data_IF_095787130714
#
_entry.id   IF_095787130714
#
_cell.length_a   1.000
_cell.length_b   1.000
_cell.length_c   1.000
_cell.angle_alpha   90.00
_cell.angle_beta   90.00
_cell.angle_gamma   90.00
#
_symmetry.space_group_name_H-M   'P 1'
#
loop_
_entity.id
_entity.type
_entity.pdbx_description
1 polymer ?
#
# COMPACT_ATOMS: atom_id res chain seq x y z
N UNK A 1 -3.94 8.42 -14.17
CA UNK A 1 -3.61 8.72 -13.00
C UNK A 1 -3.21 7.08 -12.74
N UNK A 2 -1.55 7.02 -12.73
CA UNK A 2 -1.01 6.18 -12.61
C UNK A 2 -1.32 4.73 -11.12
N UNK A 3 -1.85 3.87 -11.60
CA UNK A 3 -2.67 3.22 -10.53
C UNK A 3 -1.83 1.96 -10.11
N UNK A 4 -0.20 2.62 -9.77
CA UNK A 4 0.72 1.93 -9.21
C UNK A 4 1.30 2.70 -8.08
N UNK A 5 0.76 2.82 -6.81
CA UNK A 5 1.35 3.08 -5.44
C UNK A 5 2.52 2.51 -5.85
N UNK A 6 3.82 2.93 -5.62
CA UNK A 6 5.42 2.82 -4.86
C UNK A 6 5.25 2.86 -3.54
N UNK A 7 5.47 1.79 -2.75
CA UNK A 7 6.09 1.94 -1.37
C UNK A 7 7.51 2.61 -1.18
N UNK A 8 7.52 3.29 -0.43
CA UNK A 8 8.42 4.16 -0.21
C UNK A 8 9.77 3.77 0.55
N UNK A 9 9.17 2.89 1.75
CA UNK A 9 10.18 2.17 2.83
C UNK A 9 10.03 0.37 2.44
N UNK A 10 11.51 -0.37 2.23
CA UNK A 10 11.15 -1.54 2.19
C UNK A 10 10.73 -2.19 3.77
N UNK A 11 9.92 -3.07 3.84
CA UNK A 11 8.87 -3.46 4.70
C UNK A 11 9.74 -4.82 5.73
N UNK A 12 10.76 -4.83 5.21
CA UNK A 12 12.02 -5.86 5.91
C UNK A 12 13.17 -5.12 6.71
N UNK A 13 13.62 -3.71 5.91
CA UNK A 13 14.58 -2.92 6.42
C UNK A 13 14.09 -1.95 7.13
N UNK A 14 13.50 -1.15 6.41
CA UNK A 14 13.26 0.05 6.33
C UNK A 14 13.92 0.97 5.38
N UNK A 15 14.66 0.69 4.36
CA UNK A 15 15.82 1.45 3.57
C UNK A 15 14.71 1.94 2.76
N UNK A 16 14.79 2.99 1.49
CA UNK A 16 14.12 3.79 0.50
C UNK A 16 14.29 3.38 -0.97
N UNK A 17 15.58 2.50 -0.98
CA UNK A 17 15.95 1.87 -2.30
C UNK A 17 15.77 1.07 -2.91
N UNK A 18 13.81 1.60 -3.44
CA UNK A 18 13.14 0.36 -3.85
C UNK A 18 13.24 0.09 -5.32
N UNK A 19 13.17 -0.93 -6.11
CA UNK A 19 12.97 -1.02 -7.46
C UNK A 19 11.96 -1.60 -7.85
N UNK A 20 11.56 -1.98 -9.06
CA UNK A 20 10.22 -2.62 -9.63
C UNK A 20 11.28 -3.92 -9.77
N UNK A 21 10.63 -5.13 -9.74
CA UNK A 21 11.26 -6.37 -9.90
C UNK A 21 10.54 -6.91 -11.36
N UNK A 22 11.30 -7.24 -12.22
CA UNK A 22 11.21 -8.00 -13.74
C UNK A 22 10.06 -9.16 -13.34
N UNK A 23 9.88 -9.59 -11.85
CA UNK A 23 9.18 -10.90 -12.06
C UNK A 23 7.75 -10.58 -12.23
N UNK A 24 7.10 -9.28 -12.42
CA UNK A 24 6.04 -9.07 -12.49
C UNK A 24 5.02 -7.92 -12.07
N UNK A 25 3.64 -7.78 -12.77
CA UNK A 25 3.02 -6.58 -11.93
C UNK A 25 3.21 -6.71 -10.52
N UNK A 26 3.63 -5.25 -9.38
CA UNK A 26 3.95 -5.14 -7.98
C UNK A 26 5.00 -5.87 -7.44
N UNK A 27 5.74 -6.49 -8.31
CA UNK A 27 6.88 -6.91 -7.71
C UNK A 27 8.03 -5.86 -7.82
N UNK A 28 8.62 -6.12 -6.34
CA UNK A 28 9.39 -4.80 -5.79
C UNK A 28 10.71 -5.77 -5.28
N UNK A 29 11.91 -4.98 -5.30
CA UNK A 29 13.25 -5.59 -4.47
C UNK A 29 14.02 -4.22 -4.11
N UNK A 30 14.49 -4.65 -3.11
CA UNK A 30 15.51 -4.04 -2.39
C UNK A 30 16.83 -3.95 -2.49
N UNK A 31 17.63 -3.03 -2.49
CA UNK A 31 19.05 -3.43 -3.06
C UNK A 31 19.99 -3.31 -1.43
N UNK A 32 19.10 -2.33 -1.19
CA UNK A 32 19.80 -2.38 0.38
C UNK A 32 19.96 -3.99 1.44
N UNK A 33 18.87 -4.68 1.63
CA UNK A 33 18.73 -6.01 1.65
C UNK A 33 18.73 -7.46 1.34
N UNK A 34 18.62 -6.69 -0.23
CA UNK A 34 18.63 -7.84 -1.11
C UNK A 34 17.01 -8.71 -1.50
N UNK A 35 15.93 -8.60 -0.63
CA UNK A 35 14.95 -9.09 -0.84
C UNK A 35 13.67 -8.73 -1.90
N UNK A 36 13.32 -9.47 -2.35
CA UNK A 36 12.02 -9.29 -3.43
C UNK A 36 10.70 -9.95 -2.24
N UNK A 37 9.53 -9.03 -3.07
CA UNK A 37 8.13 -9.09 -2.47
C UNK A 37 7.11 -8.33 -3.72
N UNK A 38 5.97 -8.77 -3.29
CA UNK A 38 4.87 -8.31 -4.05
C UNK A 38 3.81 -7.35 -3.14
N UNK A 39 3.29 -6.11 -4.09
CA UNK A 39 2.37 -5.55 -3.27
C UNK A 39 1.05 -5.92 -4.14
N UNK A 40 -0.11 -5.68 -3.75
CA UNK A 40 -1.61 -5.96 -4.69
C UNK A 40 -2.19 -5.07 -3.84
N UNK A 41 -2.67 -4.12 -4.38
CA UNK A 41 -3.73 -3.23 -4.20
C UNK A 41 -5.18 -4.50 -3.99
N UNK A 42 -5.61 -4.33 -3.13
CA UNK A 42 -6.96 -5.35 -2.44
C UNK A 42 -8.34 -4.04 -2.69
N UNK A 43 -8.59 -3.10 -2.66
CA UNK A 43 -9.65 -2.21 -2.88
C UNK A 43 -9.83 -1.61 -2.03
N UNK A 44 -11.43 -0.96 -1.39
CA UNK A 44 -11.26 0.04 -0.06
C UNK A 44 -11.99 -1.25 0.50
N UNK A 45 -11.50 -0.99 2.09
CA UNK A 45 -12.03 -1.87 3.20
C UNK A 45 -13.70 -1.38 3.52
N UNK A 46 -14.56 -1.98 3.53
CA UNK A 46 -15.91 -1.69 4.37
C UNK A 46 -16.32 -0.89 5.63
N UNK A 47 -15.18 -1.18 6.26
CA UNK A 47 -14.95 -0.44 7.73
C UNK A 47 -14.91 1.20 6.82
N UNK A 48 -14.08 1.43 6.07
CA UNK A 48 -14.01 2.64 5.84
C UNK A 48 -15.35 3.71 5.48
N UNK A 49 -15.86 2.96 4.01
CA UNK A 49 -17.37 3.38 4.14
C UNK A 49 -18.33 3.46 5.59
N UNK A 50 -18.18 2.70 6.50
CA UNK A 50 -19.38 2.60 7.47
C UNK A 50 -18.84 4.07 8.32
N UNK A 51 -17.90 4.48 8.33
CA UNK A 51 -17.53 5.84 9.00
C UNK A 51 -18.36 7.37 9.13
N UNK A 52 -18.67 7.47 7.32
CA UNK A 52 -18.82 8.44 6.88
C UNK A 52 -20.41 8.66 6.82
N UNK A 53 -21.26 7.39 7.33
CA UNK A 53 -23.07 7.51 7.44
C UNK A 53 -23.10 7.44 9.24
N UNK A 54 -22.59 7.69 10.03
CA UNK A 54 -23.01 8.17 11.53
C UNK A 54 -23.00 9.71 11.64
N UNK A 55 -22.97 10.66 11.35
CA UNK A 55 -23.44 11.87 11.06
C UNK A 55 -24.46 12.66 11.70
N UNK A 56 -25.04 11.45 12.31
CA UNK A 56 -26.64 11.74 12.50
C UNK A 56 -26.87 12.10 14.45
N UNK A 57 -25.92 13.50 14.54
CA UNK A 57 -25.99 13.94 15.74
C UNK A 57 -27.47 14.99 16.20
N UNK A 58 -28.34 14.24 16.70
CA UNK A 58 -30.09 14.80 16.91
C UNK A 58 -29.25 15.07 18.70
N UNK A 59 -28.56 16.21 19.15
CA UNK A 59 -27.91 15.99 20.17
C UNK A 59 -30.03 17.55 20.74
N UNK A 60 -30.92 16.98 21.33
CA UNK A 60 -32.02 18.21 22.06
C UNK A 60 -31.64 17.89 23.27
#
# INVERSE_FOLDING_TARGET
MSERAAPFYCPYCGDEDLRPSEEGHGAWECAACSRAFQLKFLGLLSRGLRRADNGGGDQI
#
